data_IF_945097480617
#
_entry.id   IF_945097480617
#
_cell.length_a   1.000
_cell.length_b   1.000
_cell.length_c   1.000
_cell.angle_alpha   90.00
_cell.angle_beta   90.00
_cell.angle_gamma   90.00
#
_symmetry.space_group_name_H-M   'P 1'
#
loop_
_entity.id
_entity.type
_entity.pdbx_description
1 polymer ?
#
# COMPACT_ATOMS: atom_id res chain seq x y z
N UNK A 1 -11.13 9.54 3.51
CA UNK A 1 -10.85 9.90 4.43
C UNK A 1 -9.25 8.97 4.76
N UNK A 2 -8.32 10.04 4.99
CA UNK A 2 -7.28 9.86 4.99
C UNK A 2 -6.60 8.38 6.21
N UNK A 3 -7.52 8.65 7.70
CA UNK A 3 -7.09 7.81 8.55
C UNK A 3 -7.75 6.17 7.86
N UNK A 4 -8.72 6.34 6.90
CA UNK A 4 -9.59 4.96 6.56
C UNK A 4 -8.34 4.31 5.48
N UNK A 5 -7.76 5.16 4.74
CA UNK A 5 -6.94 4.81 3.58
C UNK A 5 -5.62 4.25 4.40
N UNK A 6 -5.23 4.94 5.52
CA UNK A 6 -3.71 4.08 6.34
C UNK A 6 -4.07 2.87 7.38
N UNK A 7 -5.33 2.83 7.70
CA UNK A 7 -5.84 1.67 8.40
C UNK A 7 -5.92 0.59 7.56
N UNK A 8 -6.42 0.72 5.67
CA UNK A 8 -6.11 -0.43 5.30
C UNK A 8 -5.15 -0.84 4.41
N UNK A 9 -4.27 0.40 4.31
CA UNK A 9 -2.36 0.08 4.17
C UNK A 9 -2.00 -1.33 5.52
N UNK A 10 -1.90 -0.60 6.38
CA UNK A 10 -1.75 -1.06 7.52
C UNK A 10 -2.25 -2.32 7.85
N UNK A 11 -3.54 -2.73 7.78
CA UNK A 11 -4.00 -3.88 7.79
C UNK A 11 -3.19 -4.75 6.68
N UNK A 12 -3.22 -4.63 5.60
CA UNK A 12 -2.91 -5.26 4.43
C UNK A 12 -1.15 -5.24 4.81
N UNK A 13 -0.36 -5.02 5.31
CA UNK A 13 0.85 -4.89 5.86
C UNK A 13 1.24 -6.11 6.67
N UNK A 14 0.17 -5.49 8.21
CA UNK A 14 0.21 -6.91 9.30
C UNK A 14 -0.09 -8.11 8.51
N UNK A 15 -1.00 -8.18 7.42
CA UNK A 15 -1.45 -9.82 6.60
C UNK A 15 -0.78 -10.27 5.86
N UNK A 16 0.28 -9.45 5.19
CA UNK A 16 1.74 -9.63 4.46
C UNK A 16 2.94 -10.03 5.21
N UNK A 17 3.27 -9.47 6.27
CA UNK A 17 4.11 -9.76 7.52
C UNK A 17 4.13 -11.02 8.21
N UNK A 18 5.63 -11.68 7.84
CA UNK A 18 5.77 -12.86 8.93
C UNK A 18 5.45 -12.54 10.17
N UNK A 19 5.41 -13.58 10.65
CA UNK A 19 4.83 -13.51 12.17
C UNK A 19 6.34 -13.28 12.55
N UNK A 20 6.37 -11.99 13.78
CA UNK A 20 7.29 -11.51 14.78
C UNK A 20 7.99 -10.43 13.93
N UNK A 21 7.35 -10.41 12.60
CA UNK A 21 7.83 -9.20 11.53
C UNK A 21 7.51 -7.59 11.85
N UNK A 22 8.22 -6.51 11.15
CA UNK A 22 8.07 -5.33 11.46
C UNK A 22 7.31 -4.49 10.30
N UNK A 23 6.25 -3.73 10.82
CA UNK A 23 5.78 -2.75 9.37
C UNK A 23 6.14 -1.12 10.28
N UNK A 24 6.84 -0.54 9.70
CA UNK A 24 6.91 0.91 9.69
C UNK A 24 6.01 1.39 8.59
N UNK A 25 5.50 2.86 9.48
CA UNK A 25 5.23 3.42 9.39
C UNK A 25 5.58 5.38 9.43
N UNK A 26 5.83 6.29 8.14
CA UNK A 26 6.57 7.50 8.17
C UNK A 26 5.88 8.02 7.83
N UNK A 27 6.36 9.68 7.57
CA UNK A 27 5.51 10.66 7.00
C UNK A 27 6.72 11.46 6.94
N UNK A 28 6.50 12.35 5.69
CA UNK A 28 7.61 13.68 5.74
C UNK A 28 6.48 14.69 4.73
N UNK A 29 7.26 15.89 5.04
CA UNK A 29 6.60 16.93 3.82
C UNK A 29 7.91 16.96 2.83
N UNK A 30 7.20 16.89 1.38
CA UNK A 30 8.43 17.19 0.07
C UNK A 30 8.95 18.65 -0.18
N UNK A 31 9.67 18.86 -0.45
CA UNK A 31 10.33 20.15 -1.10
C UNK A 31 9.37 20.72 -1.89
N UNK A 32 8.57 20.12 -2.37
CA UNK A 32 7.41 20.67 -3.80
C UNK A 32 5.77 20.48 -3.07
N UNK A 33 5.94 20.65 -1.80
CA UNK A 33 4.87 21.09 -0.64
C UNK A 33 3.67 19.77 -1.12
N UNK A 34 4.14 18.50 -1.25
CA UNK A 34 3.54 17.57 -0.42
C UNK A 34 3.79 17.10 1.22
N UNK A 35 3.11 15.99 0.81
CA UNK A 35 3.27 15.39 2.22
C UNK A 35 2.76 13.92 1.39
N UNK A 36 4.52 12.72 2.10
CA UNK A 36 4.33 11.47 1.29
C UNK A 36 4.37 10.46 2.73
N UNK A 37 3.00 9.77 2.89
CA UNK A 37 3.24 9.04 4.10
C UNK A 37 3.25 7.41 3.52
N UNK A 38 4.27 7.09 3.84
CA UNK A 38 4.25 4.94 4.12
C UNK A 38 3.79 4.36 4.72
N UNK A 39 3.46 3.12 4.60
CA UNK A 39 4.10 1.64 5.02
C UNK A 39 4.64 0.62 4.76
N UNK A 40 5.12 0.10 5.16
CA UNK A 40 6.34 -1.15 4.24
C UNK A 40 6.09 -1.75 5.67
N UNK A 41 5.84 -3.11 4.67
CA UNK A 41 6.14 -4.84 5.38
C UNK A 41 7.41 -5.21 4.93
N UNK A 42 7.70 -5.99 5.33
CA UNK A 42 9.07 -6.67 5.00
C UNK A 42 8.69 -8.39 4.68
N UNK A 43 7.83 -8.45 4.17
CA UNK A 43 6.95 -9.82 3.25
C UNK A 43 7.60 -10.38 2.38
N UNK A 44 6.68 -10.92 1.88
CA UNK A 44 7.52 -11.46 0.40
C UNK A 44 7.59 -10.83 -0.52
N UNK A 45 7.24 -9.80 -0.50
CA UNK A 45 7.06 -8.77 -1.81
C UNK A 45 6.03 -8.94 -2.61
N UNK A 46 5.82 -8.40 -3.90
CA UNK A 46 5.01 -8.65 -4.72
C UNK A 46 5.70 -8.73 -5.98
N UNK A 47 5.07 -9.37 -7.16
CA UNK A 47 6.51 -9.64 -8.45
C UNK A 47 6.48 -7.97 -9.10
N UNK A 48 6.97 -7.22 -9.95
CA UNK A 48 6.78 -6.55 -10.33
C UNK A 48 5.65 -6.46 -11.42
N UNK A 49 5.86 -7.51 -11.99
CA UNK A 49 4.42 -7.75 -13.23
C UNK A 49 2.83 -7.28 -12.59
N UNK A 50 2.23 -7.60 -11.34
CA UNK A 50 1.43 -7.17 -10.45
C UNK A 50 1.41 -5.87 -9.88
N UNK A 51 2.45 -5.04 -10.09
CA UNK A 51 2.38 -3.94 -9.55
C UNK A 51 1.10 -2.71 -10.18
N UNK A 52 0.82 -2.99 -11.09
CA UNK A 52 -0.57 -2.16 -11.55
C UNK A 52 -1.89 -2.77 -11.13
N UNK A 53 -1.58 -3.87 -11.04
CA UNK A 53 -2.70 -5.09 -11.19
C UNK A 53 -3.25 -4.74 -10.05
N UNK A 54 -2.32 -4.99 -8.67
CA UNK A 54 -2.84 -4.74 -7.51
C UNK A 54 -3.88 -3.72 -7.16
N UNK A 55 -3.81 -2.80 -8.09
CA UNK A 55 -4.91 -1.64 -7.37
C UNK A 55 -5.93 -1.52 -8.28
N UNK A 56 -6.02 -2.81 -9.50
CA UNK A 56 -7.68 -3.43 -9.70
C UNK A 56 -8.64 -4.24 -8.67
N UNK A 57 -9.81 -3.86 -8.77
CA UNK A 57 -10.95 -4.34 -8.17
C UNK A 57 -10.65 -5.53 -8.46
N UNK A 58 -10.70 -6.19 -7.48
CA UNK A 58 -11.04 -7.93 -7.03
C UNK A 58 -9.53 -8.86 -7.35
N UNK A 59 -8.64 -7.75 -7.70
CA UNK A 59 -7.71 -8.60 -8.00
C UNK A 59 -6.75 -9.13 -6.91
N UNK A 60 -5.83 -10.26 -6.84
CA UNK A 60 -5.21 -10.90 -6.20
C UNK A 60 -4.21 -11.87 -7.08
N UNK A 61 -3.07 -11.22 -6.13
CA UNK A 61 -2.05 -12.30 -6.16
C UNK A 61 -1.91 -13.55 -6.53
N UNK A 62 -1.90 -14.45 -8.13
CA UNK A 62 -2.08 -16.12 -7.36
C UNK A 62 -1.11 -16.59 -6.86
N UNK A 63 -1.82 -17.43 -5.75
CA UNK A 63 -0.87 -18.33 -5.01
C UNK A 63 -1.14 -17.69 -3.49
N UNK A 64 -1.96 -16.47 -3.45
CA UNK A 64 -1.77 -15.80 -1.90
C UNK A 64 -3.22 -16.36 -1.37
N UNK A 65 -2.50 -16.48 0.06
CA UNK A 65 -4.06 -16.91 0.83
C UNK A 65 -4.95 -15.70 1.48
N UNK A 66 -5.28 -14.60 0.46
CA UNK A 66 -5.41 -13.37 0.92
C UNK A 66 -6.75 -13.21 1.12
N UNK A 67 -7.53 -12.86 3.05
CA UNK A 67 -8.63 -12.77 3.06
C UNK A 67 -9.05 -11.20 2.89
N UNK A 68 -10.15 -11.03 2.50
CA UNK A 68 -11.19 -9.71 2.02
C UNK A 68 -11.35 -9.95 0.93
N UNK A 69 -11.92 -8.79 0.24
CA UNK A 69 -12.84 -8.48 -1.19
C UNK A 69 -12.05 -8.66 -2.09
N UNK A 70 -10.71 -7.69 -1.58
CA UNK A 70 -9.91 -7.29 -2.90
C UNK A 70 -9.95 -6.31 -3.61
N UNK A 71 -10.80 -5.30 -2.74
CA UNK A 71 -11.42 -3.74 -2.97
C UNK A 71 -10.44 -2.66 -2.07
N UNK A 72 -10.09 -3.26 -1.11
CA UNK A 72 -9.27 -2.20 -0.37
C UNK A 72 -7.91 -1.37 -1.08
N UNK A 73 -7.23 -2.15 -1.98
CA UNK A 73 -6.32 -1.41 -2.21
C UNK A 73 -6.59 0.15 -3.82
N UNK A 74 -8.07 -0.52 -4.21
CA UNK A 74 -8.43 -0.17 -5.32
C UNK A 74 -9.50 1.09 -5.04
N UNK A 75 -9.84 1.07 -3.46
CA UNK A 75 -10.86 2.08 -3.01
C UNK A 75 -9.47 3.03 -2.65
N UNK A 76 -8.85 2.91 -2.03
CA UNK A 76 -7.78 3.48 -1.36
C UNK A 76 -7.17 4.27 -2.24
N UNK A 77 -6.60 3.71 -3.45
CA UNK A 77 -6.23 4.43 -4.67
C UNK A 77 -7.45 5.55 -4.94
N UNK A 78 -8.77 5.28 -5.24
CA UNK A 78 -9.51 5.95 -5.99
C UNK A 78 -9.99 6.87 -4.96
N UNK A 79 -9.80 6.98 -3.78
CA UNK A 79 -9.89 7.99 -2.69
C UNK A 79 -8.96 9.31 -2.19
N UNK A 80 -7.31 8.46 -3.16
CA UNK A 80 -6.72 9.07 -2.71
C UNK A 80 -6.35 10.49 -4.24
N UNK A 81 -6.80 9.65 -5.34
CA UNK A 81 -6.80 10.30 -6.38
C UNK A 81 -7.52 11.45 -6.74
N UNK A 82 -9.06 11.15 -5.75
CA UNK A 82 -10.17 11.97 -5.76
C UNK A 82 -9.23 13.22 -4.80
N UNK A 83 -8.41 13.22 -4.39
CA UNK A 83 -7.97 14.19 -3.30
C UNK A 83 -6.76 14.71 -4.07
N UNK A 84 -6.39 14.37 -5.37
CA UNK A 84 -5.27 15.08 -6.69
C UNK A 84 -4.08 14.56 -6.31
N UNK A 85 -3.93 13.43 -4.95
CA UNK A 85 -3.13 12.75 -4.53
C UNK A 85 -2.69 11.48 -5.65
N UNK A 86 -1.51 10.62 -4.97
CA UNK A 86 -1.71 9.17 -5.86
C UNK A 86 -1.10 8.19 -4.80
N UNK A 87 -1.20 6.97 -4.66
CA UNK A 87 -0.88 5.50 -3.97
C UNK A 87 0.24 4.58 -5.15
N UNK A 88 0.90 4.55 -4.94
CA UNK A 88 2.00 3.88 -5.16
C UNK A 88 2.58 2.62 -4.51
N UNK A 89 3.50 1.90 -5.22
CA UNK A 89 4.01 0.82 -4.22
C UNK A 89 5.37 0.38 -4.67
N UNK A 90 6.42 -0.01 -4.07
CA UNK A 90 7.81 -0.37 -4.28
C UNK A 90 7.78 -1.54 -3.28
N UNK A 91 8.04 -2.38 -4.13
CA UNK A 91 8.23 -3.79 -3.84
C UNK A 91 9.42 -4.34 -4.37
N UNK A 92 9.79 -5.21 -4.03
CA UNK A 92 10.75 -6.32 -4.30
C UNK A 92 10.43 -7.82 -4.19
N UNK A 93 10.32 -9.03 -4.42
CA UNK A 93 10.14 -10.46 -4.15
C UNK A 93 11.51 -11.01 -3.40
N UNK A 94 10.80 -11.15 -1.68
CA UNK A 94 11.22 -11.64 -0.90
C UNK A 94 12.42 -10.50 0.09
N UNK A 95 11.76 -9.21 -0.28
CA UNK A 95 12.13 -7.95 0.33
C UNK A 95 11.16 -7.04 1.12
N UNK A 96 9.88 -7.39 0.50
CA UNK A 96 8.65 -7.02 0.93
C UNK A 96 8.02 -5.81 0.62
N UNK A 97 7.09 -4.94 0.89
CA UNK A 97 6.63 -3.99 -0.53
C UNK A 97 6.36 -2.90 0.66
N UNK A 98 6.56 -1.64 0.01
CA UNK A 98 6.11 -0.19 0.84
C UNK A 98 5.20 0.49 -0.16
N UNK A 99 4.51 0.67 0.52
CA UNK A 99 3.30 1.90 -0.09
C UNK A 99 3.06 2.95 0.45
N UNK A 100 3.48 3.97 -0.44
CA UNK A 100 3.70 5.24 -0.22
C UNK A 100 2.16 6.32 -0.73
N UNK A 101 1.62 6.93 -0.19
CA UNK A 101 0.44 7.82 -0.43
C UNK A 101 1.31 9.34 -0.17
N UNK A 102 1.04 9.91 -1.73
CA UNK A 102 1.35 11.29 -1.22
C UNK A 102 0.02 12.39 -1.91
N UNK A 103 0.29 13.08 -0.61
CA UNK A 103 -1.03 14.31 -0.66
C UNK A 103 -0.27 15.65 -0.71
N UNK A 104 -0.80 16.77 -1.45
CA UNK A 104 -0.74 18.16 -1.66
C UNK A 104 -1.15 18.68 0.34
N UNK A 105 0.14 19.44 0.57
CA UNK A 105 0.05 19.92 1.56
C UNK A 105 -0.98 21.16 2.04
#
# INVERSE_FOLDING_TARGET
KIAWVLTNLLSNAIRYSPENGHVVIGAHQTDDNYIEMYVQDFGKGIDPRYHKSIFDHYFRVPGTKVQGSGLGLSISRDFVEAHNGTLTVQSELGRGSKFIMRLKA
#
